data_IF_692897085010
#
_entry.id   IF_692897085010
#
_cell.length_a   1.000
_cell.length_b   1.000
_cell.length_c   1.000
_cell.angle_alpha   90.00
_cell.angle_beta   90.00
_cell.angle_gamma   90.00
#
_symmetry.space_group_name_H-M   'P 1'
#
loop_
_entity.id
_entity.type
_entity.pdbx_description
1 polymer ?
#
# COMPACT_ATOMS: atom_id res chain seq x y z
N UNK A 1 -3.65 -11.87 7.27
CA UNK A 1 -2.54 -10.77 6.68
C UNK A 1 -3.54 -9.27 5.84
N UNK A 2 -3.77 -10.09 4.45
CA UNK A 2 -4.09 -8.60 3.90
C UNK A 2 -5.71 -7.72 4.50
N UNK A 3 -6.15 -9.13 4.80
CA UNK A 3 -7.97 -8.18 5.60
C UNK A 3 -7.58 -7.43 6.90
N UNK A 4 -6.36 -7.86 7.68
CA UNK A 4 -5.54 -7.03 8.80
C UNK A 4 -5.23 -5.83 8.67
N UNK A 5 -4.50 -5.27 6.85
CA UNK A 5 -3.89 -4.44 6.42
C UNK A 5 -5.56 -3.08 5.71
N UNK A 6 -6.62 -4.19 5.34
CA UNK A 6 -7.49 -3.64 5.24
C UNK A 6 -8.28 -2.76 6.38
N UNK A 7 -8.48 -3.72 7.37
CA UNK A 7 -9.21 -3.23 8.60
C UNK A 7 -8.40 -2.08 9.27
N UNK A 8 -7.24 -1.61 9.46
CA UNK A 8 -6.69 -0.91 9.43
C UNK A 8 -6.99 0.38 8.53
N UNK A 9 -6.43 0.04 7.81
CA UNK A 9 -6.97 0.89 6.83
C UNK A 9 -8.26 1.70 6.75
N UNK A 10 -9.13 0.84 6.64
CA UNK A 10 -10.76 1.42 7.47
C UNK A 10 -10.80 2.41 8.33
N UNK A 11 -9.92 1.95 9.32
CA UNK A 11 -10.18 2.38 10.36
C UNK A 11 -8.96 3.90 10.41
N UNK A 12 -8.40 4.19 9.73
CA UNK A 12 -7.58 5.06 9.42
C UNK A 12 -6.76 4.77 10.39
N UNK A 13 -5.74 4.15 10.72
CA UNK A 13 -4.45 3.52 11.34
C UNK A 13 -3.93 3.29 10.13
N UNK A 14 -3.35 4.34 9.71
CA UNK A 14 -2.83 4.12 8.31
C UNK A 14 -1.21 4.00 8.50
N UNK A 15 -0.96 4.00 9.75
CA UNK A 15 0.54 3.30 10.19
C UNK A 15 0.33 1.49 10.48
N UNK A 16 -0.40 1.36 10.66
CA UNK A 16 -0.68 -0.15 10.81
C UNK A 16 -0.60 -0.76 9.27
N UNK A 17 -1.48 -0.07 9.12
CA UNK A 17 -1.90 -0.63 7.12
C UNK A 17 -0.45 -0.32 6.69
N UNK A 18 -0.21 0.33 6.51
CA UNK A 18 1.17 0.72 5.54
C UNK A 18 2.32 -0.17 5.95
N UNK A 19 2.82 -0.76 7.06
CA UNK A 19 3.48 -1.82 7.59
C UNK A 19 2.96 -3.11 7.15
N UNK A 20 1.55 -3.75 7.76
CA UNK A 20 1.11 -4.78 7.00
C UNK A 20 0.99 -4.50 5.12
N UNK A 21 0.83 -3.92 4.42
CA UNK A 21 0.84 -3.83 3.41
C UNK A 21 2.14 -3.66 2.66
N UNK A 22 3.15 -3.39 3.42
CA UNK A 22 5.01 -3.38 2.73
C UNK A 22 5.35 -5.19 2.97
N UNK A 23 4.57 -5.71 4.22
CA UNK A 23 5.31 -7.04 4.60
C UNK A 23 4.22 -7.82 2.97
N UNK A 24 3.34 -7.36 3.16
CA UNK A 24 2.62 -8.23 1.84
C UNK A 24 3.07 -7.80 0.43
N UNK A 25 3.52 -6.83 0.25
CA UNK A 25 4.04 -6.44 -1.07
C UNK A 25 5.92 -7.05 -1.00
N UNK A 26 6.31 -7.28 -0.14
CA UNK A 26 7.34 -7.96 -0.33
C UNK A 26 6.80 -9.69 -0.55
N UNK A 27 5.77 -9.91 -0.77
CA UNK A 27 5.66 -11.37 -0.76
C UNK A 27 5.02 -11.27 -2.37
N UNK A 28 5.06 -10.29 -2.87
CA UNK A 28 4.20 -9.53 -4.67
C UNK A 28 3.19 -10.04 -4.36
N UNK A 29 2.13 -9.53 -3.23
CA UNK A 29 0.82 -9.97 -3.28
C UNK A 29 0.67 -8.14 -3.66
N UNK A 30 -0.05 -8.58 -5.32
CA UNK A 30 -0.60 -7.23 -5.79
C UNK A 30 -0.92 -6.46 -5.30
N UNK A 31 -2.40 -6.80 -4.87
CA UNK A 31 -3.61 -5.78 -3.98
C UNK A 31 -2.96 -4.98 -3.04
N UNK A 32 -1.84 -5.68 -1.94
CA UNK A 32 -1.13 -4.67 -1.07
C UNK A 32 -0.04 -3.59 -1.60
N UNK A 33 0.23 -4.17 -2.78
CA UNK A 33 1.03 -3.07 -3.96
C UNK A 33 0.81 -1.78 -4.46
N UNK A 34 -0.76 -2.55 -4.89
CA UNK A 34 -1.92 -1.26 -4.99
C UNK A 34 -1.91 -0.36 -3.75
N UNK A 35 -2.39 -1.02 -2.74
CA UNK A 35 -2.79 -0.16 -2.01
C UNK A 35 -1.51 0.64 -1.29
N UNK A 36 -0.57 0.53 -1.53
CA UNK A 36 0.60 1.11 -0.64
C UNK A 36 0.40 2.14 -2.69
N UNK A 37 0.80 2.02 -3.51
CA UNK A 37 0.28 3.10 -4.34
C UNK A 37 -0.57 3.97 -4.42
N UNK A 38 -1.76 3.76 -3.52
CA UNK A 38 -3.15 4.36 -3.13
C UNK A 38 -2.45 5.55 -2.03
N UNK A 39 -2.10 4.63 -1.07
CA UNK A 39 -1.30 5.58 0.32
C UNK A 39 -0.41 6.55 0.32
N UNK A 40 0.66 6.28 -0.59
CA UNK A 40 1.51 7.51 -1.38
C UNK A 40 0.89 7.86 -2.31
N UNK A 41 0.19 8.26 -2.69
CA UNK A 41 -0.45 9.04 -3.68
C UNK A 41 -1.63 9.80 -3.04
N UNK A 42 -2.28 9.67 -2.20
CA UNK A 42 -3.18 10.53 -1.27
C UNK A 42 -2.30 10.74 0.13
N UNK A 43 -1.34 10.66 1.07
CA UNK A 43 -0.57 10.92 1.42
C UNK A 43 -1.18 10.42 3.26
N UNK A 44 -1.78 9.46 2.99
CA UNK A 44 -2.46 8.47 4.02
C UNK A 44 -1.75 8.29 4.72
N UNK A 45 -1.17 8.98 6.14
CA UNK A 45 -0.35 8.17 7.19
C UNK A 45 1.28 9.06 6.49
N UNK A 46 1.71 9.21 5.79
CA UNK A 46 2.65 9.45 5.11
C UNK A 46 2.12 10.66 4.20
N UNK A 47 3.72 11.26 3.86
CA UNK A 47 3.63 13.07 3.10
C UNK A 47 2.99 12.14 1.48
N UNK A 48 2.58 13.09 0.98
CA UNK A 48 2.10 12.78 -0.95
C UNK A 48 3.45 13.10 -1.39
N UNK A 49 3.75 11.45 -2.26
CA UNK A 49 4.57 10.93 -3.03
C UNK A 49 4.20 10.47 -4.31
N UNK A 50 3.95 11.03 -5.25
CA UNK A 50 3.57 10.57 -6.30
C UNK A 50 4.86 9.58 -7.40
N UNK A 51 6.02 9.83 -6.87
CA UNK A 51 6.86 8.63 -7.50
C UNK A 51 7.05 7.72 -6.99
N UNK A 52 6.74 7.80 -5.47
CA UNK A 52 6.79 6.26 -4.97
C UNK A 52 5.50 5.72 -4.92
N UNK A 53 4.28 6.51 -5.04
CA UNK A 53 3.21 5.74 -5.56
C UNK A 53 3.18 5.22 -6.85
N UNK A 54 3.77 6.03 -8.07
CA UNK A 54 4.06 5.17 -9.95
C UNK A 54 4.50 4.23 -9.24
N UNK A 55 5.65 3.77 -8.77
CA UNK A 55 6.63 3.17 -8.48
C UNK A 55 6.32 1.52 -8.26
N UNK A 56 5.18 1.72 -7.07
CA UNK A 56 4.21 0.74 -6.90
C UNK A 56 3.37 0.34 -7.86
N UNK A 57 2.74 1.29 -8.34
CA UNK A 57 1.42 0.92 -9.58
C UNK A 57 1.95 0.33 -10.79
N UNK A 58 3.20 0.37 -11.16
CA UNK A 58 4.12 -0.30 -11.59
C UNK A 58 4.63 -1.40 -11.47
N UNK A 59 4.88 -1.34 -10.75
CA UNK A 59 5.63 -2.82 -9.88
C UNK A 59 4.14 -3.84 -9.65
N UNK A 60 3.18 -2.83 -8.97
CA UNK A 60 1.90 -4.20 -9.14
C UNK A 60 0.98 -4.65 -10.55
N UNK A 61 1.73 -3.89 -11.80
CA UNK A 61 1.05 -4.26 -13.08
C UNK A 61 1.70 -5.06 -13.72
N UNK A 62 2.89 -5.28 -12.99
CA UNK A 62 4.22 -6.53 -13.49
C UNK A 62 3.70 -7.88 -12.63
N UNK A 63 2.84 -7.89 -11.65
CA UNK A 63 2.13 -8.72 -11.14
C UNK A 63 1.30 -9.91 -11.66
N UNK A 64 0.22 -9.27 -12.77
CA UNK A 64 -0.83 -9.52 -13.15
C UNK A 64 -0.95 -10.75 -14.02
#
# INVERSE_FOLDING_TARGET
MIQAAFTAFNNKDYATALTLFQTLAEKNHPTAIASLGYIYQNGLGVAVDFDQARDYYIRGSELD
#
